data_IF_877051448165
#
_entry.id   IF_877051448165
#
_cell.length_a   1.000
_cell.length_b   1.000
_cell.length_c   1.000
_cell.angle_alpha   90.00
_cell.angle_beta   90.00
_cell.angle_gamma   90.00
#
_symmetry.space_group_name_H-M   'P 1'
#
loop_
_entity.id
_entity.type
_entity.pdbx_description
1 polymer ?
#
# COMPACT_ATOMS: atom_id res chain seq x y z
N UNK A 1 10.63 9.57 21.71
CA UNK A 1 10.92 9.14 20.90
C UNK A 1 10.49 9.11 20.18
N UNK A 2 11.17 9.88 18.91
CA UNK A 2 10.44 10.41 17.97
C UNK A 2 9.67 8.74 17.07
N UNK A 3 8.74 9.58 16.57
CA UNK A 3 8.09 7.73 15.73
C UNK A 3 8.55 7.65 14.40
N UNK A 4 8.74 6.36 14.37
CA UNK A 4 9.17 6.05 12.76
C UNK A 4 9.46 6.60 11.27
N UNK A 5 7.71 6.89 11.44
CA UNK A 5 7.05 7.75 10.44
C UNK A 5 8.07 8.90 10.26
N UNK A 6 8.09 9.98 11.62
CA UNK A 6 8.39 11.05 11.76
C UNK A 6 10.52 11.13 11.11
N UNK A 7 10.74 10.31 11.55
CA UNK A 7 12.40 9.88 11.73
C UNK A 7 12.65 9.42 10.19
N UNK A 8 12.02 8.53 9.49
CA UNK A 8 12.13 8.40 7.92
C UNK A 8 11.92 9.29 6.83
N UNK A 9 11.08 10.59 7.54
CA UNK A 9 10.53 11.74 6.31
C UNK A 9 11.99 12.34 6.27
N UNK A 10 12.10 12.53 7.89
CA UNK A 10 13.53 13.52 8.21
C UNK A 10 15.14 12.91 7.56
N UNK A 11 15.53 11.90 7.72
CA UNK A 11 16.11 11.15 7.36
C UNK A 11 16.09 11.45 5.83
N UNK A 12 15.14 11.28 5.06
CA UNK A 12 14.92 11.17 3.66
C UNK A 12 15.54 12.19 3.14
N UNK A 13 14.75 13.58 3.96
CA UNK A 13 15.05 15.06 3.38
C UNK A 13 16.57 15.63 4.02
N UNK A 14 17.33 14.49 4.93
CA UNK A 14 18.34 15.19 5.24
C UNK A 14 19.50 14.13 4.29
N UNK A 15 18.72 13.85 3.30
CA UNK A 15 19.65 13.01 2.98
C UNK A 15 20.28 11.54 3.32
N UNK A 16 20.39 11.13 4.60
CA UNK A 16 20.83 10.47 5.46
C UNK A 16 19.88 8.16 5.12
N UNK A 17 18.82 8.84 4.22
CA UNK A 17 17.95 7.65 3.46
C UNK A 17 18.47 7.96 2.30
N UNK A 18 19.11 6.87 1.25
CA UNK A 18 18.94 6.75 -0.07
C UNK A 18 17.35 6.80 -0.63
N UNK A 19 16.92 7.79 -1.22
CA UNK A 19 16.09 7.89 -1.97
C UNK A 19 15.83 8.66 -3.26
N UNK A 20 14.82 8.04 -4.14
CA UNK A 20 14.49 9.18 -5.54
C UNK A 20 14.10 10.27 -4.94
N UNK A 21 13.59 11.07 -5.95
CA UNK A 21 13.26 12.78 -5.88
C UNK A 21 12.07 12.05 -5.74
N UNK A 22 10.82 11.94 -6.20
CA UNK A 22 9.61 11.32 -5.98
C UNK A 22 9.26 10.46 -4.19
N UNK A 23 10.27 10.11 -3.45
CA UNK A 23 10.16 9.50 -1.88
C UNK A 23 10.22 10.91 -1.61
N UNK A 24 11.43 11.79 -1.88
CA UNK A 24 11.92 13.10 -1.51
C UNK A 24 10.84 14.12 -1.52
N UNK A 25 9.89 14.44 -2.40
CA UNK A 25 8.66 14.98 -2.54
C UNK A 25 7.69 14.42 -1.53
N UNK A 26 7.59 12.98 -1.73
CA UNK A 26 6.63 12.54 -1.17
C UNK A 26 6.85 12.94 0.48
N UNK A 27 8.10 12.82 1.21
CA UNK A 27 8.30 13.50 2.56
C UNK A 27 8.02 15.23 2.54
N UNK A 28 8.83 15.69 1.45
CA UNK A 28 8.74 17.08 1.97
C UNK A 28 7.01 17.27 1.88
N UNK A 29 5.84 16.83 1.08
CA UNK A 29 4.69 17.33 1.25
C UNK A 29 3.87 16.78 2.49
N UNK A 30 4.65 15.30 2.81
CA UNK A 30 4.06 15.43 4.48
C UNK A 30 4.94 16.28 5.45
N UNK A 31 5.94 17.10 5.17
CA UNK A 31 6.01 18.22 6.00
C UNK A 31 5.16 19.22 6.24
N UNK A 32 4.59 19.59 4.60
CA UNK A 32 3.93 20.47 4.24
C UNK A 32 2.83 20.56 5.13
N UNK A 33 2.31 19.36 4.87
CA UNK A 33 0.73 18.65 5.53
C UNK A 33 0.69 19.05 6.69
N UNK A 34 1.74 18.53 7.69
CA UNK A 34 1.89 18.92 8.93
C UNK A 34 1.55 20.42 9.40
N UNK A 35 1.79 21.21 8.29
CA UNK A 35 1.48 22.82 8.85
C UNK A 35 0.60 23.44 8.18
N UNK A 36 -0.65 22.97 7.66
CA UNK A 36 -1.60 23.20 6.96
C UNK A 36 -2.52 23.24 7.87
N UNK A 37 -3.49 24.63 8.01
CA UNK A 37 -4.16 25.26 9.35
C UNK A 37 -5.81 24.17 8.64
N UNK A 38 -5.79 23.77 7.44
CA UNK A 38 -6.99 23.17 6.88
C UNK A 38 -7.24 21.50 7.38
N UNK A 39 -5.96 21.45 7.81
CA UNK A 39 -5.72 19.78 8.25
C UNK A 39 -5.23 19.83 9.91
N UNK A 40 -5.67 18.28 10.43
CA UNK A 40 -5.50 18.02 11.45
C UNK A 40 -4.51 16.68 11.31
N UNK A 41 -3.35 16.30 11.99
CA UNK A 41 -2.77 15.06 11.90
C UNK A 41 -3.32 14.40 13.28
N UNK A 42 -3.72 13.14 13.19
CA UNK A 42 -4.26 12.07 14.20
C UNK A 42 -3.36 11.12 14.44
N UNK A 43 -2.23 11.19 15.67
CA UNK A 43 -1.36 10.35 16.06
C UNK A 43 -1.84 8.90 16.46
N UNK A 44 -2.86 9.15 16.95
CA UNK A 44 -3.89 7.66 17.96
C UNK A 44 -4.55 7.21 16.98
N UNK A 45 -4.92 8.01 15.89
CA UNK A 45 -5.08 7.00 15.00
C UNK A 45 -3.89 5.91 14.21
N UNK A 46 -2.67 6.70 13.94
CA UNK A 46 -1.78 5.67 13.48
C UNK A 46 -1.31 4.42 14.15
N UNK A 47 -1.20 5.09 15.40
CA UNK A 47 -0.85 4.35 16.41
C UNK A 47 -1.74 3.22 16.23
N UNK A 48 -2.43 3.22 16.81
CA UNK A 48 -3.86 2.68 16.67
C UNK A 48 -3.75 1.16 15.25
N UNK A 49 -2.92 1.75 14.20
CA UNK A 49 -2.93 1.11 12.89
C UNK A 49 -1.60 0.44 12.92
N UNK A 50 -0.56 0.92 13.16
CA UNK A 50 1.12 0.23 13.42
C UNK A 50 0.85 -0.52 14.67
N UNK A 51 -0.13 -0.72 15.78
CA UNK A 51 0.01 -1.44 17.14
C UNK A 51 -0.77 -2.93 16.12
N UNK A 52 -1.73 -2.32 15.67
CA UNK A 52 -2.77 -3.51 15.27
C UNK A 52 -1.86 -4.43 14.41
N UNK A 53 -1.28 -4.04 13.36
CA UNK A 53 -0.25 -4.63 11.96
C UNK A 53 0.78 -4.94 12.70
N UNK A 54 0.98 -4.77 14.38
CA UNK A 54 2.15 -5.20 15.02
C UNK A 54 1.56 -6.61 15.72
N UNK A 55 0.41 -7.10 15.76
CA UNK A 55 0.14 -7.95 16.62
C UNK A 55 -0.04 -9.50 15.17
N UNK A 56 0.02 -8.85 13.81
CA UNK A 56 -0.16 -9.99 12.93
C UNK A 56 0.69 -10.35 13.25
N UNK A 57 1.29 -12.32 12.43
CA UNK A 57 2.42 -12.42 12.71
C UNK A 57 2.68 -13.56 11.31
N UNK A 58 3.90 -13.22 11.25
CA UNK A 58 4.65 -14.08 9.68
C UNK A 58 4.20 -15.79 9.78
N UNK A 59 3.66 -15.69 8.38
CA UNK A 59 3.72 -17.47 8.23
C UNK A 59 4.44 -18.45 7.74
N UNK A 60 5.23 -17.31 6.78
CA UNK A 60 6.71 -18.32 6.10
C UNK A 60 8.35 -17.75 5.94
N UNK A 61 8.80 -17.95 5.56
CA UNK A 61 10.46 -18.06 5.85
C UNK A 61 10.57 -17.59 7.12
N UNK A 62 11.74 -17.55 7.45
CA UNK A 62 12.80 -17.30 8.70
C UNK A 62 12.25 -16.44 9.66
N UNK A 63 10.90 -15.88 9.30
CA UNK A 63 10.26 -14.95 10.18
C UNK A 63 8.77 -15.68 10.98
N UNK A 64 9.00 -16.88 10.27
CA UNK A 64 7.83 -17.82 10.92
C UNK A 64 7.50 -17.53 11.87
N UNK A 65 5.93 -16.89 12.13
CA UNK A 65 5.82 -17.08 13.71
C UNK A 65 6.04 -15.70 14.64
N UNK A 66 6.70 -14.89 14.21
CA UNK A 66 7.49 -13.14 14.20
C UNK A 66 5.92 -12.59 14.43
N UNK A 67 6.40 -11.58 15.01
CA UNK A 67 5.18 -10.34 14.94
C UNK A 67 5.84 -9.63 13.16
N UNK A 68 5.10 -9.23 13.23
CA UNK A 68 5.02 -8.51 11.41
C UNK A 68 5.20 -6.84 11.70
N UNK A 69 6.29 -6.84 12.30
CA UNK A 69 7.46 -5.26 12.52
C UNK A 69 7.51 -4.26 11.30
N UNK A 70 6.61 -3.41 11.12
CA UNK A 70 6.57 -2.15 10.20
C UNK A 70 7.91 -1.39 10.00
N UNK A 71 8.39 -1.20 8.77
CA UNK A 71 9.56 -0.58 9.09
C UNK A 71 8.99 0.85 8.66
N UNK A 72 10.34 2.14 8.58
CA UNK A 72 9.93 3.10 8.86
C UNK A 72 9.73 3.28 7.32
N UNK A 73 9.73 2.75 6.22
CA UNK A 73 9.10 3.62 5.00
C UNK A 73 7.31 2.68 5.04
N UNK A 74 7.16 1.97 5.43
CA UNK A 74 6.18 1.06 5.56
C UNK A 74 5.01 2.30 6.61
N UNK A 75 5.60 2.50 7.97
CA UNK A 75 4.92 3.04 8.86
C UNK A 75 4.61 4.59 8.34
N UNK A 76 5.49 5.36 7.71
CA UNK A 76 4.92 6.59 6.58
C UNK A 76 4.00 6.66 6.03
N UNK A 77 4.02 5.69 5.14
CA UNK A 77 2.67 5.07 3.72
C UNK A 77 1.45 5.01 4.94
N UNK A 78 1.35 4.50 5.80
CA UNK A 78 0.35 3.98 7.07
C UNK A 78 0.28 5.64 7.79
N UNK A 79 1.14 6.09 8.31
CA UNK A 79 1.18 7.39 8.37
C UNK A 79 0.47 8.41 7.35
N UNK A 80 0.55 8.47 6.38
CA UNK A 80 -0.22 9.36 5.53
C UNK A 80 -1.39 9.12 4.91
N UNK A 81 -1.68 7.99 4.50
CA UNK A 81 -3.25 7.44 4.75
C UNK A 81 -4.28 7.14 5.47
N UNK A 82 -3.58 7.32 6.81
CA UNK A 82 -4.52 7.32 7.99
C UNK A 82 -5.05 8.63 8.85
N UNK A 83 -3.70 9.21 8.73
CA UNK A 83 -2.80 10.15 9.82
C UNK A 83 -3.69 11.70 9.58
N UNK A 84 -3.70 12.13 8.11
CA UNK A 84 -4.86 13.34 7.85
C UNK A 84 -5.96 13.05 7.27
N UNK A 85 -6.75 14.33 8.23
CA UNK A 85 -8.13 14.33 8.17
C UNK A 85 -8.49 15.85 7.88
N UNK A 86 -9.14 16.54 7.31
CA UNK A 86 -10.21 17.47 6.85
C UNK A 86 -10.15 18.17 8.44
N UNK A 87 -10.06 19.56 8.90
CA UNK A 87 -10.30 19.95 10.25
C UNK A 87 -11.39 20.22 10.27
N UNK A 88 -12.21 19.56 11.31
CA UNK A 88 -13.09 19.50 12.04
C UNK A 88 -14.65 18.70 11.21
N UNK A 89 -14.33 17.95 10.49
CA UNK A 89 -14.58 17.25 9.36
C UNK A 89 -14.93 15.70 10.21
N UNK A 90 -13.98 15.36 10.34
CA UNK A 90 -13.56 14.36 10.54
C UNK A 90 -13.53 12.98 9.57
N UNK A 91 -13.68 13.79 8.23
CA UNK A 91 -13.08 12.94 7.06
C UNK A 91 -11.80 12.96 6.95
N UNK A 92 -11.34 12.01 5.90
CA UNK A 92 -9.73 11.44 5.89
C UNK A 92 -9.32 12.38 4.85
N UNK A 93 -8.51 13.02 4.70
CA UNK A 93 -7.98 13.67 3.49
C UNK A 93 -7.87 12.76 2.34
N UNK A 94 -6.97 11.64 2.74
CA UNK A 94 -6.61 10.74 1.20
C UNK A 94 -7.87 9.81 1.52
N UNK A 95 -8.69 9.85 0.20
CA UNK A 95 -9.20 8.74 -0.24
C UNK A 95 -9.07 7.44 -1.47
N UNK A 96 -7.47 8.13 -1.95
CA UNK A 96 -6.67 7.23 -2.73
C UNK A 96 -5.51 7.33 -2.38
N UNK A 97 -4.49 6.26 -2.74
CA UNK A 97 -3.26 5.91 -2.78
C UNK A 97 -2.69 5.45 -4.19
N UNK A 98 -1.30 5.68 -4.79
CA UNK A 98 -0.67 4.73 -5.58
C UNK A 98 0.62 4.72 -4.73
N UNK A 99 1.32 3.69 -4.83
CA UNK A 99 2.29 2.87 -3.79
C UNK A 99 3.36 2.17 -5.03
N UNK A 100 4.04 2.53 -5.65
CA UNK A 100 4.59 1.54 -6.43
C UNK A 100 6.15 1.36 -5.46
N UNK A 101 6.76 0.04 -5.47
CA UNK A 101 7.89 -0.28 -5.20
C UNK A 101 8.09 -1.87 -5.08
N UNK A 102 9.93 -2.10 -5.52
CA UNK A 102 10.03 -3.45 -6.46
C UNK A 102 9.72 -4.71 -5.40
N UNK A 103 9.78 -5.90 -6.41
CA UNK A 103 9.86 -7.05 -5.94
C UNK A 103 10.18 -7.26 -4.62
N UNK A 104 9.54 -8.45 -3.78
CA UNK A 104 10.42 -8.66 -2.29
C UNK A 104 10.13 -7.63 -1.35
N UNK A 105 9.70 -6.54 -1.21
CA UNK A 105 9.86 -5.55 -0.04
C UNK A 105 9.21 -5.53 0.47
N UNK A 106 7.84 -6.80 0.59
CA UNK A 106 6.94 -7.00 1.58
C UNK A 106 5.05 -6.31 0.96
N UNK A 107 5.33 -5.66 -0.43
CA UNK A 107 4.13 -5.38 -0.29
C UNK A 107 2.64 -6.31 -0.12
N UNK A 108 2.64 -7.14 -0.34
CA UNK A 108 1.97 -8.29 -0.33
C UNK A 108 1.07 -8.25 0.89
N UNK A 109 2.40 -8.32 1.91
CA UNK A 109 2.02 -8.53 3.44
C UNK A 109 1.54 -6.97 4.04
N UNK A 110 2.07 -6.01 3.44
CA UNK A 110 1.44 -4.60 3.97
C UNK A 110 -0.28 -4.68 3.64
N UNK A 111 -0.32 -5.38 2.69
CA UNK A 111 -1.41 -4.78 1.89
C UNK A 111 -2.75 -5.71 2.24
N UNK A 112 -2.11 -7.16 2.52
CA UNK A 112 -3.41 -8.02 3.33
C UNK A 112 -3.18 -7.48 4.91
N UNK A 113 -2.31 -6.74 5.30
CA UNK A 113 -2.72 -6.15 6.48
C UNK A 113 -3.36 -4.75 6.46
N UNK A 114 -3.56 -4.28 5.80
CA UNK A 114 -3.96 -2.94 5.66
C UNK A 114 -5.84 -3.55 5.25
N UNK A 115 -6.05 -4.71 4.48
CA UNK A 115 -6.92 -5.06 4.42
C UNK A 115 -7.37 -5.50 5.55
N UNK A 116 -6.96 -6.05 6.49
CA UNK A 116 -7.44 -6.45 8.09
C UNK A 116 -7.59 -5.32 8.98
N UNK A 117 -7.30 -4.30 8.75
CA UNK A 117 -6.84 -3.08 9.39
C UNK A 117 -8.51 -2.76 9.08
N UNK A 118 -8.55 -2.61 7.91
CA UNK A 118 -10.03 -1.76 7.25
C UNK A 118 -11.12 -2.68 7.64
N UNK A 119 -11.04 -4.41 7.77
CA UNK A 119 -12.06 -4.48 7.86
C UNK A 119 -12.61 -4.82 9.53
N UNK A 120 -11.34 -4.63 10.35
CA UNK A 120 -11.55 -5.17 12.35
C UNK A 120 -11.63 -3.98 13.13
N UNK A 121 -10.66 -2.73 12.35
CA UNK A 121 -9.77 -2.10 13.78
C UNK A 121 -10.06 -0.52 13.11
N UNK A 122 -10.72 -0.16 11.85
CA UNK A 122 -10.81 0.89 11.19
C UNK A 122 -11.92 2.22 11.94
N UNK A 123 -12.76 0.81 12.16
CA UNK A 123 -14.17 1.57 13.29
C UNK A 123 -15.43 1.89 12.25
N UNK A 124 -15.00 1.07 11.68
CA UNK A 124 -16.59 1.49 10.56
C UNK A 124 -17.11 -0.20 10.99
N UNK A 125 -18.52 -0.08 10.79
CA UNK A 125 -19.61 -1.10 10.76
C UNK A 125 -20.27 -1.26 9.29
N UNK A 126 -19.87 -2.14 9.35
CA UNK A 126 -20.34 -2.81 8.13
C UNK A 126 -19.65 -2.94 6.93
N UNK A 127 -17.95 -2.49 7.08
CA UNK A 127 -17.38 -2.37 6.29
C UNK A 127 -16.95 -3.78 5.58
N UNK A 128 -17.21 -2.73 3.91
CA UNK A 128 -17.20 -3.77 3.24
C UNK A 128 -15.49 -3.73 2.32
N UNK A 129 -14.55 -4.59 2.17
CA UNK A 129 -13.19 -4.80 1.93
C UNK A 129 -13.02 -5.17 0.64
N UNK A 130 -12.79 -4.46 0.22
CA UNK A 130 -12.52 -5.06 -1.92
C UNK A 130 -11.04 -5.36 -1.87
N UNK A 131 -10.83 -6.80 -2.27
CA UNK A 131 -9.25 -7.35 -3.07
C UNK A 131 -8.93 -7.31 -4.30
N UNK A 132 -8.89 -6.82 -5.01
CA UNK A 132 -8.72 -6.70 -6.68
C UNK A 132 -7.27 -6.97 -6.86
N UNK A 133 -6.73 -7.66 -7.86
CA UNK A 133 -5.92 -7.98 -8.59
C UNK A 133 -5.91 -8.73 -10.58
N UNK A 134 -5.05 -8.51 -11.53
CA UNK A 134 -5.39 -8.93 -12.54
C UNK A 134 -6.16 -10.09 -12.84
N UNK A 135 -5.53 -11.18 -11.78
CA UNK A 135 -5.70 -13.10 -12.51
C UNK A 135 -6.88 -13.29 -10.62
N UNK A 136 -7.42 -14.34 -10.68
CA UNK A 136 -7.87 -14.83 -9.34
C UNK A 136 -6.64 -15.49 -8.53
N UNK A 137 -5.34 -16.31 -9.47
CA UNK A 137 -4.10 -16.51 -9.03
C UNK A 137 -3.74 -15.53 -8.31
N UNK A 138 -3.39 -14.50 -8.45
CA UNK A 138 -2.80 -12.88 -7.97
C UNK A 138 -3.70 -12.63 -6.75
N UNK A 139 -4.86 -12.73 -7.01
CA UNK A 139 -5.53 -11.89 -5.85
C UNK A 139 -5.89 -13.27 -4.65
N UNK A 140 -5.75 -14.28 -5.24
CA UNK A 140 -5.48 -15.34 -4.26
C UNK A 140 -4.54 -15.49 -3.12
N UNK A 141 -3.67 -14.69 -3.82
CA UNK A 141 -2.10 -15.02 -2.83
C UNK A 141 -2.50 -13.72 -2.01
N UNK A 142 -2.70 -12.51 -1.68
CA UNK A 142 -2.78 -11.67 -0.85
C UNK A 142 -4.63 -12.03 0.09
N UNK A 143 -5.22 -12.58 -0.60
CA UNK A 143 -6.34 -13.03 -0.37
C UNK A 143 -5.81 -14.47 1.22
N UNK A 144 -4.98 -15.52 0.69
CA UNK A 144 -4.79 -16.31 1.43
C UNK A 144 -3.36 -15.68 2.78
N UNK A 145 -2.95 -15.06 2.69
CA UNK A 145 -2.36 -13.95 3.65
C UNK A 145 -3.19 -13.29 4.31
N UNK A 146 -4.70 -12.83 4.11
CA UNK A 146 -5.54 -12.21 5.03
C UNK A 146 -6.36 -13.29 5.43
N UNK A 147 -6.32 -14.68 5.19
CA UNK A 147 -7.20 -15.48 5.76
C UNK A 147 -5.95 -15.87 6.85
N UNK A 148 -4.62 -16.05 6.78
CA UNK A 148 -3.68 -16.73 7.91
C UNK A 148 -3.69 -15.73 8.91
N UNK A 149 -3.36 -14.32 8.55
CA UNK A 149 -3.14 -13.02 9.43
C UNK A 149 -4.85 -13.19 10.37
N UNK A 150 -5.81 -13.33 9.93
CA UNK A 150 -7.26 -13.71 10.60
C UNK A 150 -6.96 -14.75 11.54
N UNK A 151 -7.40 -15.79 11.24
CA UNK A 151 -6.95 -17.41 11.89
C UNK A 151 -5.13 -16.84 13.25
N UNK A 152 -4.68 -16.31 12.72
CA UNK A 152 -3.56 -15.88 14.01
C UNK A 152 -4.43 -15.27 14.80
N UNK A 153 -4.97 -14.27 14.51
CA UNK A 153 -6.39 -12.89 15.24
C UNK A 153 -7.00 -13.79 16.41
N UNK A 154 -7.64 -14.87 15.33
CA UNK A 154 -8.72 -15.37 16.31
C UNK A 154 -8.47 -16.62 15.65
N UNK A 155 -7.84 -17.51 16.92
CA UNK A 155 -7.66 -18.53 16.38
C UNK A 155 -8.90 -20.01 16.76
N UNK A 156 -9.99 -19.71 17.69
CA UNK A 156 -11.13 -19.87 17.56
C UNK A 156 -12.32 -19.72 16.84
N UNK A 157 -12.08 -18.63 15.97
CA UNK A 157 -13.22 -18.37 14.81
C UNK A 157 -14.14 -17.86 15.48
N UNK A 158 -14.07 -17.15 16.45
CA UNK A 158 -15.74 -16.81 17.47
C UNK A 158 -15.90 -15.32 16.47
N UNK A 159 -14.90 -14.35 16.23
CA UNK A 159 -15.04 -13.51 15.55
C UNK A 159 -15.06 -13.02 14.68
N UNK A 160 -13.92 -13.56 13.66
CA UNK A 160 -13.28 -13.75 11.80
C UNK A 160 -13.69 -15.35 11.39
N UNK A 161 -14.64 -15.68 10.48
CA UNK A 161 -14.47 -16.64 9.37
C UNK A 161 -13.94 -16.25 8.07
N UNK A 162 -12.98 -17.22 7.89
CA UNK A 162 -12.34 -17.24 6.54
C UNK A 162 -13.37 -18.67 5.85
N UNK A 163 -13.97 -17.63 4.62
CA UNK A 163 -14.23 -19.14 3.11
C UNK A 163 -13.25 -18.81 2.43
N UNK A 164 -14.02 -19.25 1.19
CA UNK A 164 -12.72 -19.65 0.21
C UNK A 164 -12.14 -19.02 -0.52
N UNK A 165 -13.27 -17.47 -0.51
CA UNK A 165 -13.11 -16.19 -1.12
C UNK A 165 -13.74 -15.31 -0.68
N UNK A 166 -13.88 -15.32 0.96
CA UNK A 166 -14.38 -13.91 1.49
C UNK A 166 -14.19 -14.39 3.31
N UNK A 167 -13.92 -12.87 3.99
CA UNK A 167 -13.86 -12.89 5.38
C UNK A 167 -14.99 -12.17 5.98
N UNK A 168 -15.43 -13.07 6.96
CA UNK A 168 -16.30 -12.37 7.22
C UNK A 168 -15.98 -11.69 8.99
N UNK A 169 -15.86 -10.67 9.29
CA UNK A 169 -16.32 -10.01 10.88
C UNK A 169 -17.48 -9.80 11.58
N UNK A 170 -17.74 -10.74 12.61
CA UNK A 170 -18.78 -11.20 13.33
C UNK A 170 -19.71 -9.52 13.57
N UNK A 171 -18.68 -9.30 14.38
CA UNK A 171 -18.80 -8.06 15.21
C UNK A 171 -19.34 -7.21 14.84
N UNK A 172 -19.04 -6.43 13.50
CA UNK A 172 -19.72 -5.48 12.91
C UNK A 172 -20.44 -5.54 11.60
N UNK A 173 -20.56 -7.15 11.24
CA UNK A 173 -21.02 -7.54 10.00
C UNK A 173 -19.88 -7.31 8.91
N UNK A 174 -18.85 -6.52 8.92
CA UNK A 174 -17.88 -6.25 8.21
C UNK A 174 -17.53 -7.55 7.41
N UNK A 175 -17.15 -7.39 6.36
CA UNK A 175 -16.83 -8.46 4.87
C UNK A 175 -15.49 -7.83 4.15
N UNK A 176 -14.54 -8.59 4.22
CA UNK A 176 -13.66 -8.67 2.87
C UNK A 176 -14.09 -10.08 1.83
N UNK A 177 -14.16 -9.17 0.33
CA UNK A 177 -14.35 -10.02 -0.74
C UNK A 177 -13.08 -9.82 -1.58
N UNK A 178 -12.82 -11.33 -2.50
CA UNK A 178 -11.97 -10.79 -3.63
C UNK A 178 -12.83 -10.55 -4.82
N UNK A 179 -12.13 -9.88 -5.41
CA UNK A 179 -12.59 -9.70 -6.76
C UNK A 179 -11.74 -9.90 -8.21
N UNK A 180 -12.38 -10.43 -9.57
CA UNK A 180 -10.98 -10.89 -9.96
C UNK A 180 -11.67 -10.03 -11.47
N UNK A 181 -10.39 -9.33 -12.22
CA UNK A 181 -10.83 -9.14 -13.55
C UNK A 181 -11.73 -9.13 -14.40
N UNK A 182 -12.09 -10.47 -14.15
CA UNK A 182 -13.06 -11.30 -15.27
C UNK A 182 -14.69 -11.60 -14.54
N UNK A 183 -14.85 -10.88 -13.74
CA UNK A 183 -16.00 -11.18 -12.53
C UNK A 183 -16.84 -10.42 -13.16
N UNK A 184 -17.96 -10.75 -13.72
CA UNK A 184 -19.49 -10.06 -14.91
C UNK A 184 -20.14 -9.18 -14.29
N UNK A 185 -20.24 -9.66 -12.52
CA UNK A 185 -20.48 -8.90 -11.32
C UNK A 185 -19.77 -8.22 -10.94
N UNK A 186 -20.01 -6.87 -11.31
CA UNK A 186 -19.23 -5.74 -10.31
C UNK A 186 -19.22 -4.41 -10.07
N UNK A 187 -21.09 -4.86 -9.99
CA UNK A 187 -22.09 -3.46 -9.72
C UNK A 187 -22.65 -4.14 -8.23
N UNK A 188 -22.92 -2.90 -7.18
CA UNK A 188 -23.73 -3.45 -6.26
C UNK A 188 -22.97 -3.22 -4.88
N UNK A 189 -21.91 -3.03 -5.09
CA UNK A 189 -20.72 -2.64 -3.84
C UNK A 189 -20.74 -1.60 -2.81
N UNK A 190 -20.78 -1.42 -1.95
CA UNK A 190 -20.31 -0.30 -1.21
C UNK A 190 -18.91 0.04 -0.17
N UNK A 191 -17.77 0.04 -1.07
CA UNK A 191 -16.71 -0.65 -0.56
C UNK A 191 -16.61 0.66 0.57
N UNK A 192 -15.84 0.26 1.83
CA UNK A 192 -15.14 1.10 2.88
C UNK A 192 -13.54 1.44 2.33
N UNK A 193 -13.14 0.03 1.79
CA UNK A 193 -11.41 -0.04 1.66
C UNK A 193 -11.53 -0.89 0.26
N UNK A 194 -10.91 -0.44 -0.69
CA UNK A 194 -10.25 -1.00 -2.00
C UNK A 194 -8.88 -1.04 -2.30
N UNK A 195 -8.51 -2.46 -2.70
CA UNK A 195 -7.46 -2.49 -2.48
C UNK A 195 -6.89 -3.28 -4.06
N UNK A 196 -6.08 -2.68 -5.17
CA UNK A 196 -5.46 -3.45 -6.04
C UNK A 196 -3.94 -3.59 -6.06
N UNK A 197 -3.76 -4.96 -6.10
CA UNK A 197 -2.69 -4.97 -5.91
C UNK A 197 -1.95 -5.64 -7.47
N UNK A 198 -0.86 -5.62 -7.70
CA UNK A 198 -0.17 -5.92 -8.98
C UNK A 198 -0.80 -4.94 -9.86
N UNK A 199 -1.37 -4.10 -10.05
CA UNK A 199 -2.02 -2.96 -11.02
C UNK A 199 -1.36 -3.01 -12.14
N UNK A 200 -0.25 -2.84 -12.25
CA UNK A 200 0.93 -2.57 -13.20
C UNK A 200 0.26 -3.56 -14.70
N UNK A 201 0.12 -4.52 -14.54
CA UNK A 201 -0.69 -6.40 -15.49
C UNK A 201 -2.03 -5.81 -15.72
N UNK A 202 -2.81 -4.65 -15.35
CA UNK A 202 -3.93 -4.36 -15.73
C UNK A 202 -3.70 -4.06 -17.33
N UNK A 203 -5.12 -4.70 -17.93
CA UNK A 203 -5.25 -3.88 -19.36
C UNK A 203 -6.03 -3.10 -19.21
N UNK A 204 -7.14 -2.89 -17.94
CA UNK A 204 -8.07 -1.96 -18.52
C UNK A 204 -8.42 -1.36 -16.69
N UNK A 205 -8.51 -0.29 -16.94
CA UNK A 205 -9.23 0.26 -15.41
C UNK A 205 -10.18 0.45 -14.69
N UNK A 206 -11.23 -0.62 -15.81
CA UNK A 206 -12.76 -0.83 -15.17
C UNK A 206 -12.74 -1.27 -13.75
N UNK A 207 -12.01 -2.17 -13.23
CA UNK A 207 -11.76 -2.78 -11.51
C UNK A 207 -11.50 -1.51 -10.69
N UNK A 208 -10.86 -1.40 -10.73
CA UNK A 208 -10.28 0.31 -10.62
C UNK A 208 -11.40 1.42 -10.41
N UNK A 209 -12.51 1.64 -11.67
CA UNK A 209 -12.99 2.67 -11.69
C UNK A 209 -14.60 2.28 -10.80
N UNK A 210 -14.84 1.00 -11.02
CA UNK A 210 -15.94 -0.02 -10.61
C UNK A 210 -15.34 0.48 -8.83
N UNK A 211 -15.15 0.03 -8.05
CA UNK A 211 -14.45 -0.04 -6.84
C UNK A 211 -14.29 1.75 -6.72
N UNK A 212 -13.97 2.72 -7.46
CA UNK A 212 -13.80 3.59 -6.86
C UNK A 212 -15.26 4.57 -6.70
N UNK A 213 -16.27 4.17 -7.94
CA UNK A 213 -17.47 4.75 -7.77
C UNK A 213 -18.34 4.20 -6.48
N UNK A 214 -18.20 2.74 -6.00
CA UNK A 214 -18.87 2.37 -5.02
C UNK A 214 -18.67 2.72 -3.70
N UNK A 215 -17.66 3.84 -3.73
CA UNK A 215 -17.22 4.52 -2.51
C UNK A 215 -18.25 5.18 -2.07
N UNK A 216 -18.96 6.33 -3.11
CA UNK A 216 -19.43 7.54 -3.42
C UNK A 216 -20.64 7.36 -1.66
N UNK A 217 -20.54 6.49 -0.75
CA UNK A 217 -22.20 6.84 0.57
C UNK A 217 -20.83 6.59 1.30
N UNK A 218 -19.59 6.18 1.52
CA UNK A 218 -18.81 6.59 2.78
C UNK A 218 -18.09 7.96 3.22
N UNK A 219 -18.05 7.70 4.82
CA UNK A 219 -17.43 8.99 4.71
C UNK A 219 -15.73 8.90 4.58
N UNK A 220 -14.69 7.38 4.99
CA UNK A 220 -13.42 7.93 5.08
C UNK A 220 -13.22 6.57 4.04
N UNK A 221 -13.85 6.36 2.81
CA UNK A 221 -13.34 5.49 2.05
C UNK A 221 -11.95 5.45 1.69
N UNK A 222 -11.11 4.50 1.64
CA UNK A 222 -9.71 4.45 0.68
C UNK A 222 -9.31 3.57 -0.50
N UNK A 223 -8.90 3.81 -1.44
CA UNK A 223 -8.40 3.20 -2.85
C UNK A 223 -6.71 3.28 -2.55
N UNK A 224 -6.43 2.04 -2.24
CA UNK A 224 -4.93 1.82 -2.36
C UNK A 224 -4.69 1.00 -3.59
N UNK A 225 -3.77 1.59 -4.20
CA UNK A 225 -3.10 1.09 -5.70
C UNK A 225 -1.84 0.55 -5.13
N UNK A 226 -1.45 -0.85 -4.84
CA UNK A 226 -0.01 -1.12 -4.58
C UNK A 226 0.56 -2.12 -5.71
N UNK A 227 1.69 -1.67 -6.17
CA UNK A 227 2.49 -2.53 -7.98
C UNK A 227 3.45 -2.41 -7.97
N UNK A 228 4.24 -2.91 -8.85
CA UNK A 228 5.66 -2.82 -9.13
C UNK A 228 5.34 -1.92 -9.95
N UNK A 229 6.68 -1.36 -10.99
CA UNK A 229 6.78 -0.72 -12.35
C UNK A 229 6.74 -1.88 -12.83
N UNK A 230 5.03 -0.99 -14.04
CA UNK A 230 5.27 -2.01 -15.20
C UNK A 230 6.51 -2.10 -16.42
N UNK A 231 6.18 -2.11 -17.27
CA UNK A 231 7.11 -2.67 -18.68
C UNK A 231 5.83 -1.92 -19.79
N UNK A 232 4.86 -2.15 -19.74
CA UNK A 232 4.20 -1.49 -20.87
C UNK A 232 3.61 0.02 -20.04
N UNK A 233 3.98 1.17 -21.27
CA UNK A 233 3.20 2.40 -20.69
C UNK A 233 2.31 3.04 -21.48
N UNK A 234 2.04 1.62 -22.26
CA UNK A 234 0.14 1.67 -22.68
C UNK A 234 -1.13 1.54 -21.70
N UNK A 235 -0.61 0.50 -20.91
CA UNK A 235 -1.50 0.13 -19.62
C UNK A 235 -2.01 1.24 -18.56
N UNK A 236 -3.06 1.08 -18.13
CA UNK A 236 -3.88 2.32 -17.30
C UNK A 236 -2.90 2.48 -15.96
N UNK A 237 -2.15 1.61 -15.60
CA UNK A 237 -1.03 1.95 -14.11
C UNK A 237 -0.19 2.98 -14.70
N UNK A 238 0.40 2.99 -16.23
CA UNK A 238 1.56 4.08 -16.50
C UNK A 238 0.81 5.16 -16.33
N UNK A 239 -0.55 5.41 -16.91
CA UNK A 239 -1.29 6.84 -17.29
C UNK A 239 -1.57 7.32 -15.61
N UNK A 240 -1.74 6.02 -14.69
CA UNK A 240 -2.04 6.75 -13.27
C UNK A 240 -0.45 7.08 -12.70
N UNK A 241 0.65 6.51 -12.82
CA UNK A 241 1.78 6.90 -12.62
C UNK A 241 2.41 8.08 -12.80
N UNK A 242 2.17 8.46 -14.46
CA UNK A 242 2.07 9.76 -15.11
C UNK A 242 1.40 10.76 -14.14
N UNK A 243 0.20 10.23 -13.82
CA UNK A 243 -1.12 11.97 -12.85
C UNK A 243 0.13 12.16 -11.72
N UNK A 244 0.54 10.92 -10.83
CA UNK A 244 1.19 10.90 -9.52
C UNK A 244 2.24 11.53 -9.68
N UNK A 245 3.08 11.57 -10.39
CA UNK A 245 4.24 12.14 -10.20
C UNK A 245 4.04 13.55 -10.88
N UNK A 246 2.76 13.89 -11.52
CA UNK A 246 2.53 15.23 -12.12
C UNK A 246 1.95 16.03 -10.89
N UNK A 247 1.47 15.36 -9.93
CA UNK A 247 1.05 15.73 -8.58
C UNK A 247 1.81 15.93 -7.70
N UNK A 248 2.91 14.85 -7.72
CA UNK A 248 4.03 14.94 -6.77
C UNK A 248 4.90 16.28 -6.91
N UNK A 249 4.66 16.84 -8.21
CA UNK A 249 5.58 17.99 -8.63
C UNK A 249 4.65 19.74 -8.92
N UNK A 250 3.47 19.44 -8.18
CA UNK A 250 2.51 20.50 -8.31
C UNK A 250 2.20 20.79 -9.74
N UNK A 251 2.35 19.96 -10.36
CA UNK A 251 1.72 20.54 -12.09
C UNK A 251 0.33 20.26 -12.22
N UNK A 252 0.05 19.09 -11.30
CA UNK A 252 -1.92 19.03 -11.20
C UNK A 252 -2.20 19.04 -9.57
N UNK A 253 -3.25 19.47 -9.48
CA UNK A 253 -3.76 19.47 -8.57
C UNK A 253 -4.64 18.50 -7.87
N UNK A 254 -3.99 17.03 -7.11
CA UNK A 254 -4.71 16.15 -6.79
C UNK A 254 -4.61 16.34 -4.53
N UNK A 255 -5.24 16.78 -3.91
CA UNK A 255 -5.46 16.81 -2.87
C UNK A 255 -5.44 15.32 -1.94
N UNK A 256 -6.75 14.85 -2.64
CA UNK A 256 -6.90 13.07 -1.89
C UNK A 256 -5.90 12.06 -2.37
N UNK A 257 -4.85 12.08 -3.07
CA UNK A 257 -4.25 11.14 -3.82
C UNK A 257 -3.15 11.07 -2.77
N UNK A 258 -2.72 10.22 -1.86
CA UNK A 258 -0.96 9.78 -1.40
C UNK A 258 -0.65 9.15 -2.13
N UNK A 259 1.02 9.36 -2.35
CA UNK A 259 1.52 9.21 -3.25
C UNK A 259 3.33 8.60 -2.82
N UNK A 260 3.23 7.13 -2.92
CA UNK A 260 5.30 7.06 -3.01
C UNK A 260 5.37 5.98 -3.69
N UNK A 261 6.46 6.12 -4.74
CA UNK A 261 7.13 6.00 -5.41
C UNK A 261 8.63 5.28 -5.81
N UNK A 262 8.48 4.21 -5.79
CA UNK A 262 10.31 3.52 -4.61
C UNK A 262 11.40 3.83 -6.22
N UNK A 263 11.76 4.04 -7.03
CA UNK A 263 11.69 4.15 -8.35
C UNK A 263 13.67 4.87 -8.41
N UNK A 264 13.91 4.65 -9.52
CA UNK A 264 15.17 5.10 -9.96
C UNK A 264 15.03 6.70 -10.11
N UNK A 265 16.15 7.54 -9.90
CA UNK A 265 16.05 8.92 -10.89
C UNK A 265 16.61 8.52 -12.12
N UNK A 266 16.07 9.56 -13.41
CA UNK A 266 16.33 9.36 -14.54
C UNK A 266 17.83 9.52 -15.43
N UNK A 267 18.61 10.21 -14.26
CA UNK A 267 20.18 9.99 -14.14
C UNK A 267 21.03 9.26 -13.54
N UNK A 268 20.15 7.78 -12.63
CA UNK A 268 20.94 6.84 -12.01
C UNK A 268 21.59 5.51 -13.18
N UNK A 269 22.24 5.26 -12.64
CA UNK A 269 22.58 4.05 -13.10
C UNK A 269 22.10 2.99 -12.29
N UNK A 270 21.14 2.23 -13.25
CA UNK A 270 20.53 0.84 -12.48
C UNK A 270 21.48 -0.27 -11.71
N UNK A 271 23.17 -0.36 -12.56
CA UNK A 271 23.72 -1.61 -12.16
C UNK A 271 25.07 -0.68 -10.62
N UNK A 272 24.76 0.54 -10.82
CA UNK A 272 25.39 0.53 -9.27
C UNK A 272 24.51 0.26 -8.52
N UNK A 273 25.39 -0.17 -7.22
CA UNK A 273 24.80 -0.89 -6.25
C UNK A 273 24.52 0.61 -4.89
N UNK A 274 25.28 1.48 -4.97
CA UNK A 274 24.19 3.28 -4.10
C UNK A 274 23.20 3.09 -4.77
N UNK A 275 22.75 3.07 -5.61
CA UNK A 275 21.09 3.45 -6.36
C UNK A 275 20.39 2.19 -6.18
N UNK A 276 20.73 1.19 -5.54
CA UNK A 276 19.61 0.09 -5.54
C UNK A 276 18.62 0.38 -3.90
N UNK A 277 19.07 1.17 -3.13
CA UNK A 277 18.32 1.75 -2.31
C UNK A 277 16.43 2.47 -2.88
N UNK A 278 16.86 2.82 -3.64
CA UNK A 278 16.06 3.91 -4.02
C UNK A 278 14.71 3.35 -4.55
N UNK A 279 14.98 1.65 -4.98
CA UNK A 279 13.92 0.72 -5.19
C UNK A 279 13.48 0.24 -4.44
N UNK A 280 14.66 -0.61 -3.35
CA UNK A 280 14.58 -1.28 -2.56
C UNK A 280 14.47 -1.31 -1.23
N UNK A 281 13.44 -0.68 -0.34
CA UNK A 281 13.91 0.39 0.66
C UNK A 281 13.88 -0.73 1.69
N UNK A 282 14.00 -2.32 1.79
CA UNK A 282 13.96 -3.21 2.09
C UNK A 282 15.47 -3.86 1.99
N UNK A 283 16.45 -3.45 1.33
CA UNK A 283 17.56 -3.94 0.84
C UNK A 283 18.18 -4.17 2.34
N UNK A 284 18.55 -5.29 2.03
CA UNK A 284 19.67 -6.27 3.58
C UNK A 284 18.45 -6.78 4.70
N UNK A 285 17.04 -6.32 4.25
CA UNK A 285 16.35 -6.90 5.45
C UNK A 285 15.42 -7.82 4.60
N UNK A 286 14.68 -7.96 3.79
CA UNK A 286 14.07 -8.71 2.74
C UNK A 286 14.34 -9.58 1.36
N UNK A 287 15.64 -8.38 1.08
CA UNK A 287 16.43 -8.97 0.08
C UNK A 287 17.53 -8.73 0.23
N UNK A 288 18.78 -9.24 -0.19
CA UNK A 288 19.82 -9.18 -0.33
C UNK A 288 20.80 -8.31 -1.37
N UNK A 289 21.70 -7.51 -1.01
CA UNK A 289 22.56 -7.31 -2.17
C UNK A 289 23.21 -8.32 -2.96
N UNK A 290 23.55 -9.17 -2.56
CA UNK A 290 23.95 -10.63 -3.19
C UNK A 290 23.20 -10.61 -4.42
N UNK A 291 21.66 -10.82 -4.02
CA UNK A 291 20.52 -11.32 -5.02
C UNK A 291 20.45 -10.30 -6.06
N UNK A 292 20.15 -8.45 -5.63
CA UNK A 292 20.04 -8.05 -6.36
C UNK A 292 21.66 -7.92 -7.05
N UNK A 293 22.47 -7.84 -6.69
CA UNK A 293 23.79 -8.73 -7.96
C UNK A 293 23.77 -9.05 -8.62
N UNK A 294 23.69 -10.79 -8.47
CA UNK A 294 22.88 -11.34 -9.32
C UNK A 294 22.10 -11.10 -10.47
N UNK A 295 20.88 -10.53 -10.67
CA UNK A 295 19.54 -10.31 -11.13
C UNK A 295 20.42 -9.26 -12.35
N UNK A 296 21.30 -8.40 -11.71
CA UNK A 296 22.25 -7.23 -12.58
C UNK A 296 22.65 -7.80 -13.60
N UNK A 297 23.43 -9.08 -12.90
CA UNK A 297 24.68 -9.63 -14.02
C UNK A 297 24.20 -10.25 -14.78
N UNK A 298 22.85 -10.99 -14.87
CA UNK A 298 21.98 -11.52 -15.42
C UNK A 298 21.34 -10.93 -16.56
N UNK A 299 20.69 -9.63 -16.23
CA UNK A 299 20.53 -8.68 -16.81
C UNK A 299 21.63 -8.46 -18.16
N UNK A 300 22.39 -7.87 -17.75
CA UNK A 300 23.58 -7.58 -18.21
C UNK A 300 24.27 -8.74 -19.85
N UNK A 301 24.37 -10.16 -19.09
CA UNK A 301 24.80 -10.97 -20.09
C UNK A 301 23.59 -11.33 -20.84
N UNK A 302 22.06 -11.42 -20.36
CA UNK A 302 21.25 -11.74 -21.53
C UNK A 302 20.81 -10.19 -22.48
N UNK A 303 21.79 -9.46 -22.54
CA UNK A 303 21.21 -8.25 -23.26
C UNK A 303 19.62 -7.93 -23.49
N UNK A 304 19.05 -7.99 -22.50
CA UNK A 304 17.84 -7.60 -21.89
C UNK A 304 17.31 -6.12 -21.47
N UNK A 305 17.49 -5.36 -22.08
CA UNK A 305 17.38 -3.57 -21.71
C UNK A 305 15.85 -3.33 -20.92
#
# INVERSE_FOLDING_TARGET
MMKLYYEYASKVLNNEIVTGDTIKLACKRFQNDLLRDDLEFREDVVDRAISFIGTLKHYTGKHAGSNFILEGWQQFIIANILGFYWKGTGTRRFTSSYIEVSRKQGKTALAAALCLYYLIADGEDGAEVLLAANSKEQAKIAFDMCSKFSKGLDTKGKYLTAYRADILFKATNSKLKVLAADDSKLDGFNASFGLLDEYHAAKTSKVRDVIKSSMGMRENPHLCTITTAGFDKTLPCYQLRTVAIEVLNELKADDEMFIAIYSLDAADDWRSEKNWMKVAPNLNITVTSKYIKGQVQQAINNHSE
#
